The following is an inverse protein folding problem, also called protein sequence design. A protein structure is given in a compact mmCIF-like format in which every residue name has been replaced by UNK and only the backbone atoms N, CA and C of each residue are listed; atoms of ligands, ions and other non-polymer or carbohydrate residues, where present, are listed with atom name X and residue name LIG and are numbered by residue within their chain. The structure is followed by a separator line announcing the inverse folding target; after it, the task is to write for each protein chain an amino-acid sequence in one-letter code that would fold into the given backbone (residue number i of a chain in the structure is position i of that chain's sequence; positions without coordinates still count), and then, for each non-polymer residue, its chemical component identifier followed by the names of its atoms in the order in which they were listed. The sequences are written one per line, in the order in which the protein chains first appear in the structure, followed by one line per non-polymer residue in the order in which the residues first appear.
data_IF_533206296935
#
_entry.id   IF_533206296935
#
_cell.length_a   1.000
_cell.length_b   1.000
_cell.length_c   1.000
_cell.angle_alpha   90.00
_cell.angle_beta   90.00
_cell.angle_gamma   90.00
#
_symmetry.space_group_name_H-M   'P 1'
#
loop_
_entity.id
_entity.type
_entity.pdbx_description
1 polymer ?
#
# COMPACT_ATOMS: atom_id res chain seq x y z
N UNK A 1 22.58 -7.43 22.31
CA UNK A 1 21.88 -7.25 21.68
C UNK A 1 21.30 -6.65 20.20
N UNK A 2 21.80 -6.31 19.52
CA UNK A 2 21.95 -5.98 18.44
C UNK A 2 22.59 -7.37 17.76
N UNK A 3 23.60 -7.64 17.49
CA UNK A 3 23.90 -9.05 17.24
C UNK A 3 23.08 -10.05 17.38
N UNK A 4 22.06 -10.06 18.74
CA UNK A 4 21.40 -11.23 19.03
C UNK A 4 20.07 -10.95 17.82
N UNK A 5 19.77 -9.66 17.65
CA UNK A 5 18.24 -9.36 16.97
C UNK A 5 18.75 -10.16 15.44
N UNK A 6 20.20 -9.85 15.03
CA UNK A 6 20.64 -10.29 13.91
C UNK A 6 20.22 -11.91 13.66
N UNK A 7 20.66 -12.28 14.56
CA UNK A 7 20.36 -13.96 14.70
C UNK A 7 18.97 -14.09 14.92
N UNK A 8 18.20 -13.68 15.53
CA UNK A 8 17.16 -13.65 15.76
C UNK A 8 15.85 -13.22 14.66
N UNK A 9 16.29 -12.60 13.45
CA UNK A 9 16.00 -12.62 12.32
C UNK A 9 16.33 -14.34 11.03
N UNK A 10 15.45 -14.96 11.20
CA UNK A 10 15.89 -15.93 10.72
C UNK A 10 15.37 -15.74 9.17
N UNK A 11 15.87 -16.23 8.06
CA UNK A 11 16.21 -16.45 7.05
C UNK A 11 14.57 -17.11 6.45
N UNK A 12 13.59 -17.77 7.01
CA UNK A 12 12.30 -18.00 6.57
C UNK A 12 11.08 -17.14 7.29
N UNK A 13 11.99 -15.93 8.39
CA UNK A 13 11.01 -14.89 8.42
C UNK A 13 10.88 -13.35 7.30
N UNK A 14 12.01 -13.15 6.83
CA UNK A 14 12.10 -12.39 5.49
C UNK A 14 11.45 -12.95 4.61
N UNK A 15 11.76 -14.38 4.04
CA UNK A 15 11.17 -14.90 2.64
C UNK A 15 9.72 -14.78 3.03
N UNK A 16 8.85 -15.38 4.52
CA UNK A 16 7.54 -15.03 4.33
C UNK A 16 7.27 -13.10 4.21
N UNK A 17 8.05 -12.39 5.28
CA UNK A 17 7.51 -11.09 4.56
C UNK A 17 7.73 -10.69 3.26
N UNK A 18 8.59 -10.79 2.70
CA UNK A 18 8.59 -11.22 1.24
C UNK A 18 7.49 -11.52 0.02
N UNK A 19 6.82 -12.89 0.45
CA UNK A 19 5.45 -13.10 0.26
C UNK A 19 4.81 -12.38 0.13
N UNK A 20 4.55 -12.20 0.98
CA UNK A 20 3.50 -11.33 1.64
C UNK A 20 3.43 -10.05 0.93
N UNK A 21 4.90 -9.14 1.01
CA UNK A 21 4.57 -7.84 0.46
C UNK A 21 4.31 -8.30 -1.30
N UNK A 22 4.71 -9.37 -1.83
CA UNK A 22 4.73 -9.52 -3.34
C UNK A 22 3.29 -9.99 -3.82
N UNK A 23 2.62 -10.33 -2.28
CA UNK A 23 1.05 -11.03 -2.28
C UNK A 23 -0.34 -9.69 -2.54
N UNK A 24 0.32 -8.49 -1.63
CA UNK A 24 -0.26 -7.45 -1.68
C UNK A 24 -0.02 -6.65 -2.77
N UNK A 25 1.17 -6.47 -3.47
CA UNK A 25 1.36 -5.48 -4.86
C UNK A 25 0.39 -6.26 -5.90
N UNK A 26 0.70 -7.64 -5.86
CA UNK A 26 -0.01 -8.82 -6.88
C UNK A 26 -1.80 -8.34 -6.45
N UNK A 27 -2.16 -7.98 -5.64
CA UNK A 27 -3.47 -7.94 -5.17
C UNK A 27 -3.81 -6.93 -6.09
N UNK A 28 -3.28 -5.67 -5.64
CA UNK A 28 -3.54 -4.32 -6.36
C UNK A 28 -3.19 -4.23 -7.92
N UNK A 29 -2.19 -4.65 -8.34
CA UNK A 29 -2.32 -5.02 -9.64
C UNK A 29 -3.13 -5.68 -10.26
N UNK A 30 -3.74 -6.91 -9.71
CA UNK A 30 -4.78 -7.89 -10.70
C UNK A 30 -5.60 -7.26 -10.53
N UNK A 31 -6.32 -6.29 -9.60
CA UNK A 31 -7.39 -5.60 -9.55
C UNK A 31 -7.48 -4.50 -10.73
N UNK A 32 -6.12 -3.54 -10.81
CA UNK A 32 -5.92 -2.56 -11.80
C UNK A 32 -6.56 -3.29 -13.13
N UNK A 33 -5.37 -4.53 -13.43
CA UNK A 33 -5.30 -5.15 -14.70
C UNK A 33 -6.56 -5.47 -15.25
N UNK A 34 -7.89 -5.86 -14.26
CA UNK A 34 -9.09 -6.24 -14.32
C UNK A 34 -9.91 -4.94 -14.96
N UNK A 35 -9.84 -3.79 -14.34
CA UNK A 35 -10.25 -2.62 -14.58
C UNK A 35 -9.48 -1.54 -15.98
N UNK A 36 -8.38 -1.98 -16.10
CA UNK A 36 -8.02 -1.92 -17.54
C UNK A 36 -8.41 -3.01 -18.46
N UNK A 37 -8.80 -3.79 -18.45
CA UNK A 37 -9.18 -4.75 -19.18
C UNK A 37 -10.86 -4.40 -19.63
N UNK A 38 -11.62 -4.23 -18.69
CA UNK A 38 -12.77 -3.28 -19.03
C UNK A 38 -12.86 -1.82 -19.30
N UNK A 39 -11.63 -1.02 -19.33
CA UNK A 39 -11.94 0.13 -20.37
C UNK A 39 -11.20 -0.17 -21.83
N UNK A 40 -10.84 -0.93 -21.86
CA UNK A 40 -10.18 -1.14 -23.08
C UNK A 40 -11.44 -2.06 -24.27
N UNK A 41 -12.07 -2.74 -23.47
CA UNK A 41 -13.09 -3.33 -23.91
C UNK A 41 -14.22 -2.19 -24.18
N UNK A 42 -14.95 -1.04 -23.52
CA UNK A 42 -15.72 -0.29 -24.49
C UNK A 42 -15.77 0.42 -25.76
N UNK A 43 -16.99 0.40 -26.06
CA UNK A 43 -17.30 1.51 -27.13
C UNK A 43 -16.96 2.75 -27.04
N UNK A 44 -16.16 3.39 -27.25
CA UNK A 44 -16.56 4.93 -26.55
C UNK A 44 -17.59 5.68 -27.65
N UNK A 45 -18.96 6.24 -27.07
CA UNK A 45 -19.24 7.37 -27.47
C UNK A 45 -19.14 8.66 -26.89
N UNK A 46 -18.74 9.64 -27.94
CA UNK A 46 -17.84 10.77 -28.07
C UNK A 46 -19.01 11.69 -27.00
N UNK A 47 -19.77 11.64 -27.26
CA UNK A 47 -20.78 12.86 -27.03
C UNK A 47 -21.54 12.57 -25.35
N UNK A 48 -20.56 11.59 -24.37
CA UNK A 48 -21.11 11.88 -23.22
C UNK A 48 -20.52 12.78 -22.27
N UNK A 49 -21.62 13.93 -21.99
CA UNK A 49 -21.25 14.72 -20.78
C UNK A 49 -21.12 14.09 -19.51
N UNK A 50 -19.88 14.63 -18.95
CA UNK A 50 -19.67 13.44 -17.71
C UNK A 50 -19.78 14.40 -16.96
N UNK A 51 -21.04 14.22 -15.81
CA UNK A 51 -21.19 14.88 -14.48
C UNK A 51 -19.79 14.90 -13.34
N UNK A 52 -19.41 15.93 -12.92
CA UNK A 52 -18.63 15.74 -12.09
C UNK A 52 -19.34 15.46 -10.50
N UNK A 53 -20.88 14.77 -10.88
CA UNK A 53 -21.22 14.12 -9.51
C UNK A 53 -20.95 12.69 -9.69
N UNK A 54 -20.32 12.23 -10.61
CA UNK A 54 -20.11 10.49 -11.16
C UNK A 54 -18.95 9.98 -9.58
N UNK A 55 -19.98 8.66 -9.12
CA UNK A 55 -19.56 7.80 -8.43
C UNK A 55 -17.81 7.73 -8.49
N UNK A 56 -17.06 7.68 -9.91
CA UNK A 56 -15.72 7.27 -10.53
C UNK A 56 -15.03 8.56 -9.60
N UNK A 57 -15.96 9.86 -9.82
CA UNK A 57 -14.93 11.49 -9.25
C UNK A 57 -15.01 10.95 -7.64
N UNK A 58 -15.94 10.92 -6.75
CA UNK A 58 -16.11 11.13 -5.71
C UNK A 58 -15.17 9.39 -4.59
N UNK A 59 -15.25 8.98 -5.37
CA UNK A 59 -14.05 7.74 -5.67
C UNK A 59 -12.71 8.10 -5.40
N UNK A 60 -12.50 8.90 -6.51
CA UNK A 60 -10.92 9.61 -6.59
C UNK A 60 -10.65 10.34 -5.32
N UNK A 61 -11.43 11.49 -5.43
CA UNK A 61 -11.17 12.55 -4.77
C UNK A 61 -10.94 11.78 -2.86
N UNK A 62 -12.06 10.83 -2.60
CA UNK A 62 -11.70 9.54 -1.41
C UNK A 62 -10.22 8.76 -1.71
N UNK A 63 -10.11 8.55 -2.52
CA UNK A 63 -8.39 7.72 -2.42
C UNK A 63 -7.69 8.67 -2.43
N UNK A 64 -7.77 9.67 -2.83
CA UNK A 64 -6.72 11.02 -2.76
C UNK A 64 -6.43 11.32 -1.26
N UNK A 65 -7.74 11.93 -0.87
CA UNK A 65 -7.71 11.90 0.74
C UNK A 65 -7.49 11.03 1.41
N UNK A 66 -7.88 9.73 1.39
CA UNK A 66 -7.27 8.41 2.15
C UNK A 66 -5.94 8.14 1.89
N UNK A 67 -5.16 8.55 1.11
CA UNK A 67 -3.63 8.26 0.61
C UNK A 67 -2.98 9.76 1.85
N UNK A 68 -3.70 11.06 1.60
CA UNK A 68 -3.25 11.80 2.41
C UNK A 68 -3.01 11.84 3.86
N UNK A 69 -3.77 11.26 4.58
CA UNK A 69 -4.53 10.44 5.90
C UNK A 69 -3.65 9.14 5.85
N UNK A 70 -3.35 8.94 5.46
CA UNK A 70 -2.79 7.29 5.48
C UNK A 70 -1.39 7.37 5.65
N UNK A 71 -0.61 8.33 4.94
CA UNK A 71 0.77 8.98 5.32
C UNK A 71 0.98 8.94 6.50
N UNK A 72 0.52 10.01 7.32
CA UNK A 72 0.59 10.13 9.01
C UNK A 72 0.42 9.16 9.78
N UNK A 73 -1.28 8.35 9.32
CA UNK A 73 -1.73 7.39 10.12
C UNK A 73 -0.61 6.45 10.40
N UNK A 74 -0.14 5.91 9.15
CA UNK A 74 0.92 4.88 8.92
C UNK A 74 2.19 5.08 9.81
N UNK A 75 2.98 5.97 9.97
CA UNK A 75 3.50 6.65 10.73
C UNK A 75 3.30 6.30 12.05
N UNK A 76 2.10 6.63 12.71
CA UNK A 76 1.78 6.49 13.96
C UNK A 76 1.41 5.19 14.31
N UNK A 77 0.94 4.22 13.84
CA UNK A 77 0.46 2.86 13.92
C UNK A 77 1.41 2.49 13.76
N UNK A 78 2.84 2.52 12.58
CA UNK A 78 4.16 1.90 12.87
C UNK A 78 4.78 2.10 14.32
N UNK A 79 5.01 3.84 15.14
CA UNK A 79 5.52 3.69 16.01
C UNK A 79 4.78 3.07 16.92
N UNK A 80 2.71 2.95 17.35
CA UNK A 80 2.58 2.09 18.13
C UNK A 80 3.10 0.75 18.42
N UNK A 81 2.94 0.25 17.11
CA UNK A 81 3.88 -1.10 17.66
C UNK A 81 5.03 -1.71 17.33
N UNK A 82 5.99 -0.38 16.97
CA UNK A 82 7.50 -0.71 18.38
C UNK A 82 7.53 -0.09 19.09
N UNK A 83 6.28 -0.23 20.39
CA UNK A 83 6.41 0.71 21.80
C UNK A 83 6.63 -1.35 22.54
N UNK A 84 8.07 -1.29 22.64
CA UNK A 84 8.25 -2.41 23.90
C UNK A 84 9.51 -2.12 24.32
N UNK A 85 9.34 -2.41 25.76
CA UNK A 85 10.70 -2.70 26.00
C UNK A 85 12.02 -3.03 25.80
N UNK A 86 13.36 -2.26 26.05
CA UNK A 86 14.39 -2.66 25.79
C UNK A 86 15.27 -4.18 26.31
N UNK A 87 14.37 -4.26 27.51
CA UNK A 87 15.02 -5.82 27.91
C UNK A 87 14.08 -6.45 27.39
N UNK A 88 13.53 -6.56 26.43
CA UNK A 88 12.21 -8.06 26.06
C UNK A 88 12.95 -8.60 25.14
N UNK A 89 12.74 -10.05 24.97
CA UNK A 89 13.49 -10.91 24.27
C UNK A 89 13.74 -11.11 22.56
N UNK A 90 14.48 -10.96 22.34
CA UNK A 90 14.71 -10.34 20.00
C UNK A 90 13.63 -10.72 19.87
N UNK A 91 13.19 -12.02 19.87
CA UNK A 91 12.45 -12.52 19.41
C UNK A 91 10.84 -11.72 19.18
N UNK A 92 10.02 -11.51 19.94
CA UNK A 92 9.30 -10.24 20.24
C UNK A 92 9.67 -8.77 19.87
N UNK A 93 10.94 -8.55 19.74
CA UNK A 93 11.06 -6.98 18.87
C UNK A 93 11.06 -7.50 17.60
N UNK A 94 11.50 -8.68 17.22
CA UNK A 94 11.49 -8.69 15.44
C UNK A 94 10.02 -8.76 15.35
N UNK A 95 9.10 -9.86 15.70
CA UNK A 95 7.81 -10.04 15.48
C UNK A 95 7.21 -8.68 15.46
N UNK A 96 6.92 -7.83 16.79
CA UNK A 96 6.77 -6.28 16.88
C UNK A 96 7.21 -5.24 15.54
N UNK A 97 8.14 -5.49 14.68
CA UNK A 97 8.77 -4.68 14.03
C UNK A 97 8.41 -5.15 12.44
N UNK A 98 8.14 -6.49 12.38
CA UNK A 98 7.19 -7.47 11.49
C UNK A 98 5.53 -6.55 11.36
N UNK A 99 5.18 -6.94 12.37
CA UNK A 99 3.43 -6.32 12.69
C UNK A 99 3.88 -4.94 12.68
N UNK A 100 4.29 -3.99 12.83
CA UNK A 100 4.65 -2.76 12.24
C UNK A 100 4.67 -2.44 10.86
N UNK A 101 5.21 -3.39 10.04
CA UNK A 101 5.82 -3.52 8.55
C UNK A 101 4.66 -3.57 8.19
N UNK A 102 3.53 -4.87 8.60
CA UNK A 102 2.45 -5.46 7.84
C UNK A 102 1.19 -4.33 8.11
N UNK A 103 1.22 -3.69 9.41
CA UNK A 103 -0.05 -3.01 9.19
C UNK A 103 0.18 -1.62 8.89
N UNK A 104 1.55 -1.38 9.02
CA UNK A 104 1.69 0.12 7.69
C UNK A 104 1.47 -0.29 6.00
N UNK A 105 1.89 -1.30 5.50
CA UNK A 105 1.41 -2.51 4.27
C UNK A 105 0.21 -2.02 3.65
N UNK A 106 -0.42 -2.41 4.97
CA UNK A 106 -2.25 -2.62 5.03
C UNK A 106 -3.01 -1.61 4.65
N UNK A 107 -2.55 -0.48 5.53
CA UNK A 107 -3.11 1.16 5.28
C UNK A 107 -2.83 1.66 4.25
N UNK A 108 -1.58 1.64 3.32
CA UNK A 108 -1.38 2.33 2.00
C UNK A 108 -1.80 1.02 0.96
N UNK A 109 -1.96 -0.01 1.36
CA UNK A 109 -3.10 -1.03 0.18
C UNK A 109 -4.37 -0.47 0.32
N UNK A 110 -4.73 -0.41 0.98
CA UNK A 110 -6.42 0.01 1.24
C UNK A 110 -6.52 1.62 0.53
N UNK A 111 -5.29 2.50 0.34
CA UNK A 111 -5.62 3.35 0.07
C UNK A 111 -5.64 3.00 -1.78
N UNK A 112 -4.74 2.28 -2.28
CA UNK A 112 -4.17 1.83 -3.48
C UNK A 112 -5.67 0.77 -4.41
N UNK A 113 -6.12 0.41 -3.23
CA UNK A 113 -7.38 -0.85 -3.55
C UNK A 113 -8.66 0.35 -3.81
N UNK A 114 -8.71 1.51 -2.80
CA UNK A 114 -9.43 2.48 -3.06
C UNK A 114 -9.78 3.01 -4.71
N UNK A 115 -8.26 3.26 -4.86
CA UNK A 115 -8.07 3.70 -6.26
C UNK A 115 -8.24 3.28 -7.63
N UNK A 116 -7.83 1.80 -7.32
CA UNK A 116 -7.99 0.65 -8.56
C UNK A 116 -9.71 0.51 -8.20
N UNK A 117 -10.36 1.01 -7.80
CA UNK A 117 -12.08 0.79 -7.80
C UNK A 117 -12.43 1.62 -8.35
N UNK A 118 -11.56 3.28 -8.09
CA UNK A 118 -12.40 4.37 -8.89
C UNK A 118 -11.84 4.56 -10.58
N UNK A 119 -10.66 3.74 -10.41
CA UNK A 119 -10.54 3.40 -12.07
C UNK A 119 -11.17 2.32 -12.89
N UNK A 120 -12.01 1.38 -11.44
CA UNK A 120 -13.24 0.28 -11.94
C UNK A 120 -14.49 0.96 -12.32
N UNK A 121 -14.66 1.81 -11.85
CA UNK A 121 -16.01 2.73 -11.60
C UNK A 121 -16.21 3.45 -13.04
N UNK A 122 -14.53 3.99 -12.80
CA UNK A 122 -14.53 4.95 -14.25
C UNK A 122 -14.61 4.26 -15.65
N UNK A 123 -13.77 2.99 -15.42
CA UNK A 123 -13.84 2.19 -16.82
C UNK A 123 -15.10 1.44 -17.17
N UNK A 124 -16.51 1.03 -15.97
CA UNK A 124 -17.74 0.79 -16.55
C UNK A 124 -18.33 1.97 -16.75
N UNK A 125 -18.19 3.41 -16.43
CA UNK A 125 -19.23 4.07 -16.76
C UNK A 125 -18.70 5.30 -17.58
N UNK A 126 -17.62 5.08 -18.34
CA UNK A 126 -16.95 5.31 -19.22
C UNK A 126 -16.96 6.80 -18.98
N UNK A 127 -16.78 6.87 -17.36
CA UNK A 127 -15.93 8.44 -17.45
C UNK A 127 -14.20 8.44 -17.33
N UNK A 128 -14.30 7.18 -17.81
CA UNK A 128 -12.44 7.37 -17.83
C UNK A 128 -11.96 7.85 -19.22
N UNK A 129 -12.79 7.85 -20.15
CA UNK A 129 -12.35 8.68 -21.53
C UNK A 129 -12.78 9.76 -21.62
N UNK A 130 -13.83 10.17 -20.73
CA UNK A 130 -14.29 11.39 -20.80
C UNK A 130 -13.65 12.45 -19.83
N UNK A 131 -12.81 12.16 -18.91
CA UNK A 131 -12.72 12.75 -17.57
C UNK A 131 -11.55 12.13 -17.13
N UNK A 132 -10.04 13.08 -17.57
CA UNK A 132 -8.75 13.02 -16.62
C UNK A 132 -8.13 12.79 -15.82
N UNK A 133 -9.67 13.36 -15.07
CA UNK A 133 -8.93 13.53 -13.14
C UNK A 133 -9.00 12.00 -12.41
N UNK A 134 -9.90 11.38 -13.15
CA UNK A 134 -10.02 9.97 -12.48
C UNK A 134 -8.31 8.98 -12.57
N UNK A 135 -7.46 9.28 -13.59
CA UNK A 135 -6.47 8.82 -13.90
C UNK A 135 -5.63 9.22 -12.66
N UNK A 136 -5.39 10.24 -11.75
CA UNK A 136 -5.22 10.56 -10.80
C UNK A 136 -4.85 9.19 -9.72
N UNK A 137 -5.91 8.08 -9.59
CA UNK A 137 -6.11 7.30 -8.68
C UNK A 137 -4.83 6.57 -9.12
N UNK A 138 -4.06 6.84 -10.25
CA UNK A 138 -2.75 5.40 -10.48
C UNK A 138 -1.41 6.57 -9.82
N UNK A 139 -1.63 7.31 -8.73
CA UNK A 139 -1.18 8.40 -7.75
C UNK A 139 -0.94 6.93 -6.25
N UNK A 140 -2.23 6.75 -5.85
CA UNK A 140 -1.97 6.09 -4.21
C UNK A 140 -1.56 4.58 -5.05
N UNK A 141 -1.75 4.23 -5.85
CA UNK A 141 -0.95 2.72 -6.84
C UNK A 141 0.66 2.91 -7.04
N UNK A 142 1.03 4.21 -7.26
CA UNK A 142 2.16 4.02 -7.73
C UNK A 142 3.45 4.18 -6.12
N UNK A 143 2.58 5.23 -5.19
CA UNK A 143 3.14 5.64 -4.20
C UNK A 143 3.38 4.52 -3.73
N UNK A 144 2.00 3.45 -3.96
CA UNK A 144 1.99 2.19 -2.80
C UNK A 144 3.33 1.01 -3.45
N UNK A 145 3.03 0.67 -4.77
CA UNK A 145 4.40 0.07 -5.54
C UNK A 145 5.61 0.78 -5.03
N UNK A 146 6.13 2.01 -5.01
CA UNK A 146 7.31 2.51 -4.39
C UNK A 146 7.44 2.38 -3.29
N UNK A 147 6.70 2.38 -2.61
CA UNK A 147 6.83 2.17 -0.76
C UNK A 147 7.04 0.53 -0.65
N UNK A 148 6.75 -0.53 -1.61
CA UNK A 148 6.75 -1.88 -1.39
C UNK A 148 8.28 -1.82 -2.09
N UNK A 149 9.04 -1.43 -2.91
CA UNK A 149 10.33 -1.34 -3.32
C UNK A 149 11.79 -0.95 -2.58
N UNK A 150 10.97 0.35 -1.66
CA UNK A 150 11.85 1.19 -0.58
C UNK A 150 11.88 0.64 0.47
N UNK A 151 10.72 0.15 0.73
CA UNK A 151 10.45 -0.99 2.45
C UNK A 151 10.72 -2.18 2.13
N UNK A 152 11.62 -2.90 1.10
CA UNK A 152 11.56 -4.47 1.29
C UNK A 152 12.29 -5.05 2.24
N UNK A 153 11.09 -6.24 2.77
CA UNK A 153 12.05 -6.57 4.23
C UNK A 153 13.64 -7.70 3.52
N UNK A 154 14.59 -6.72 4.32
CA UNK A 154 15.64 -7.22 4.41
C UNK A 154 16.40 -7.71 5.44
N UNK A 155 17.18 -8.53 5.90
CA UNK A 155 17.93 -8.58 7.61
C UNK A 155 18.98 -7.11 7.67
N UNK A 156 19.72 -6.48 7.03
CA UNK A 156 19.94 -5.29 7.02
C UNK A 156 18.56 -4.23 7.53
N UNK A 157 17.38 -4.20 6.67
CA UNK A 157 16.25 -3.12 7.13
C UNK A 157 15.87 -3.03 8.47
N UNK A 158 15.40 -4.30 8.56
CA UNK A 158 14.84 -4.96 9.76
C UNK A 158 15.78 -4.43 11.32
N UNK A 159 17.14 -4.93 10.95
CA UNK A 159 18.33 -4.32 12.16
C UNK A 159 18.59 -3.03 12.13
N UNK A 160 18.37 -2.26 11.13
CA UNK A 160 18.16 -0.36 11.10
C UNK A 160 17.04 -0.03 11.67
N UNK A 161 15.60 -1.04 11.46
CA UNK A 161 14.59 -0.28 12.09
C UNK A 161 14.64 -0.42 13.67
N UNK A 162 15.51 -1.64 14.02
CA UNK A 162 15.53 -2.09 15.40
C UNK A 162 16.74 -0.86 15.99
N UNK A 163 17.50 -0.52 15.17
CA UNK A 163 19.12 0.69 15.52
C UNK A 163 18.17 2.18 15.58
N UNK A 164 17.19 2.38 14.79
CA UNK A 164 16.94 3.89 14.61
C UNK A 164 15.97 4.03 15.80
N UNK A 165 15.07 3.11 16.28
CA UNK A 165 14.06 3.44 17.22
C UNK A 165 14.25 2.63 18.06
N UNK A 166 15.00 2.22 18.55
CA UNK A 166 15.67 1.60 20.05
C UNK A 166 17.06 1.80 20.70
N UNK A 167 17.43 2.68 20.17
CA UNK A 167 18.80 3.18 20.32
C UNK A 167 18.54 5.00 20.19
#
# INVERSE_FOLDING_TARGET
MKEQVKQAVDHNIILGLRVIFFSFLLGVYAFLLISLFVYFGQKSDPDVVVPLTSNAYMITLLALGYMVVAIPLSGVLFKKFLKTDRNTDPHVIVANIRAAMLVRLAVFEGAALLAATGILIGSLDGYLIGNPIVWLNLVPIFYFTLHIIMNLPTQSRIAYIYESNFY
#
